data_IF_920067171579
#
_entry.id   IF_920067171579
#
_cell.length_a   1.000
_cell.length_b   1.000
_cell.length_c   1.000
_cell.angle_alpha   90.00
_cell.angle_beta   90.00
_cell.angle_gamma   90.00
#
_symmetry.space_group_name_H-M   'P 1'
#
loop_
_entity.id
_entity.type
_entity.pdbx_description
1 polymer ?
#
# COMPACT_ATOMS: atom_id res chain seq x y z
N UNK A 1 -7.44 2.55 0.00
CA UNK A 1 -6.65 2.92 0.90
C UNK A 1 -5.35 3.18 1.01
N UNK A 2 -5.01 1.22 1.49
CA UNK A 2 -3.45 0.76 1.17
C UNK A 2 -2.96 1.68 2.81
N UNK A 3 -3.82 1.35 3.88
CA UNK A 3 -2.97 1.34 5.11
C UNK A 3 -2.47 0.01 5.69
N UNK A 4 -1.47 0.39 6.03
CA UNK A 4 -0.71 -1.04 6.95
C UNK A 4 -1.44 -0.77 8.37
N UNK A 5 -2.20 -2.51 8.74
CA UNK A 5 -3.33 -2.35 10.21
C UNK A 5 -3.10 -4.23 10.15
N UNK A 6 -2.68 -4.36 11.34
CA UNK A 6 -2.35 -5.44 11.64
C UNK A 6 -3.42 -5.58 13.28
N UNK A 7 -4.14 -6.65 12.56
CA UNK A 7 -5.28 -6.81 13.59
C UNK A 7 -5.18 -8.42 14.05
N UNK A 8 -5.62 -8.35 15.97
CA UNK A 8 -5.37 -9.67 16.31
C UNK A 8 -6.58 -9.89 16.78
N UNK A 9 -6.86 -10.60 16.44
CA UNK A 9 -8.50 -11.53 17.28
C UNK A 9 -8.20 -12.20 18.37
N UNK A 10 -9.00 -12.57 18.98
CA UNK A 10 -9.34 -14.28 19.76
C UNK A 10 -9.37 -15.34 18.97
N UNK A 11 -9.57 -16.75 19.55
CA UNK A 11 -10.11 -17.66 18.62
C UNK A 11 -10.92 -18.36 20.07
N UNK A 12 -11.47 -19.40 19.76
CA UNK A 12 -11.76 -20.72 20.78
C UNK A 12 -10.43 -21.37 20.69
N UNK A 13 -10.39 -22.28 21.63
CA UNK A 13 -9.14 -23.17 21.36
C UNK A 13 -9.00 -24.07 20.45
N UNK A 14 -7.61 -24.53 20.08
CA UNK A 14 -7.54 -25.36 18.86
C UNK A 14 -8.33 -26.60 18.60
N UNK A 15 -8.38 -26.93 19.96
CA UNK A 15 -9.59 -28.22 20.08
C UNK A 15 -10.83 -28.06 19.67
N UNK A 16 -11.36 -26.74 19.79
CA UNK A 16 -12.62 -26.33 19.61
C UNK A 16 -12.85 -25.83 18.09
N UNK A 17 -11.78 -25.27 17.16
CA UNK A 17 -11.77 -25.05 16.32
C UNK A 17 -12.69 -26.38 15.26
N UNK A 18 -13.78 -25.41 14.21
CA UNK A 18 -14.53 -26.43 13.54
C UNK A 18 -15.46 -27.00 14.46
N UNK A 19 -16.36 -26.51 15.58
CA UNK A 19 -16.87 -27.95 15.69
C UNK A 19 -17.84 -26.87 16.51
N UNK A 20 -18.73 -25.69 16.07
CA UNK A 20 -19.55 -24.70 16.18
C UNK A 20 -19.44 -24.22 18.08
N UNK A 21 -18.22 -24.52 18.32
CA UNK A 21 -17.63 -23.90 19.55
C UNK A 21 -18.12 -22.49 19.97
N UNK A 22 -18.67 -22.14 20.99
CA UNK A 22 -19.38 -21.08 21.79
C UNK A 22 -18.63 -19.24 21.26
N UNK A 23 -18.95 -18.66 20.50
CA UNK A 23 -18.31 -17.63 19.90
C UNK A 23 -17.35 -18.33 19.24
N UNK A 24 -17.30 -19.36 18.31
CA UNK A 24 -16.67 -19.66 17.12
C UNK A 24 -17.13 -18.85 16.20
N UNK A 25 -16.11 -18.22 15.11
CA UNK A 25 -16.49 -17.96 13.85
C UNK A 25 -14.99 -17.78 13.07
N UNK A 26 -15.21 -18.48 11.58
CA UNK A 26 -14.75 -18.48 10.85
C UNK A 26 -13.61 -17.22 9.92
N UNK A 27 -13.44 -16.69 10.65
CA UNK A 27 -12.56 -15.52 10.45
C UNK A 27 -11.68 -15.48 9.55
N UNK A 28 -11.20 -16.43 9.11
CA UNK A 28 -10.27 -17.03 7.74
C UNK A 28 -10.61 -16.32 6.91
N UNK A 29 -11.81 -17.38 6.19
CA UNK A 29 -12.64 -17.20 5.30
C UNK A 29 -13.60 -15.88 5.03
N UNK A 30 -13.80 -15.09 5.82
CA UNK A 30 -14.19 -14.23 5.93
C UNK A 30 -13.68 -12.72 5.67
N UNK A 31 -12.26 -12.89 6.06
CA UNK A 31 -11.29 -11.68 5.91
C UNK A 31 -10.34 -11.73 5.07
N UNK A 32 -9.86 -13.18 4.17
CA UNK A 32 -9.42 -13.47 3.20
C UNK A 32 -9.28 -12.86 1.85
N UNK A 33 -10.67 -12.27 1.62
CA UNK A 33 -10.69 -11.41 -0.11
C UNK A 33 -10.52 -10.12 0.60
N UNK A 34 -10.22 -8.84 1.89
CA UNK A 34 -9.98 -8.10 2.44
C UNK A 34 -9.05 -7.94 2.65
N UNK A 35 -7.79 -8.78 3.37
CA UNK A 35 -6.98 -8.49 3.87
C UNK A 35 -5.06 -8.93 2.81
N UNK A 36 -4.25 -8.74 3.05
CA UNK A 36 -3.28 -9.05 2.30
C UNK A 36 -2.78 -10.81 2.17
N UNK A 37 -3.12 -10.96 3.94
CA UNK A 37 -2.81 -12.22 4.36
C UNK A 37 -3.27 -12.18 5.68
N UNK A 38 -3.74 -13.50 6.05
CA UNK A 38 -4.25 -14.34 7.21
C UNK A 38 -3.27 -15.52 7.89
N UNK A 39 -2.99 -15.17 9.16
CA UNK A 39 -2.79 -16.21 10.16
C UNK A 39 -3.98 -17.05 10.91
N UNK A 40 -3.78 -18.12 11.45
CA UNK A 40 -4.27 -19.23 12.47
C UNK A 40 -3.57 -19.19 13.09
N UNK A 41 -2.69 -19.02 14.46
CA UNK A 41 -1.75 -19.57 15.44
C UNK A 41 -1.87 -20.95 15.40
N UNK A 42 -0.93 -21.69 14.94
CA UNK A 42 -1.34 -23.13 15.58
C UNK A 42 -0.35 -23.68 16.53
N UNK A 43 0.53 -23.17 16.74
CA UNK A 43 1.50 -23.52 16.98
C UNK A 43 2.47 -22.51 18.43
N UNK A 44 2.77 -22.46 19.18
CA UNK A 44 3.14 -21.81 19.91
C UNK A 44 5.03 -21.10 19.32
N UNK A 45 5.48 -21.66 18.76
CA UNK A 45 6.47 -21.60 18.34
C UNK A 45 7.07 -20.68 16.82
N UNK A 46 5.47 -20.88 16.66
CA UNK A 46 4.96 -19.58 15.27
C UNK A 46 5.13 -18.74 15.69
N UNK A 47 4.45 -18.27 16.97
CA UNK A 47 3.67 -17.13 16.96
C UNK A 47 5.25 -15.81 16.84
N UNK A 48 6.61 -15.99 16.95
CA UNK A 48 7.48 -14.57 16.56
C UNK A 48 7.41 -14.57 15.13
N UNK A 49 7.45 -15.77 14.48
CA UNK A 49 7.55 -15.59 12.93
C UNK A 49 6.04 -15.03 12.57
N UNK A 50 5.04 -15.34 12.69
CA UNK A 50 3.73 -15.04 12.68
C UNK A 50 4.00 -13.46 12.77
N UNK A 51 3.98 -13.07 14.00
CA UNK A 51 4.09 -11.59 14.05
C UNK A 51 5.02 -10.45 12.97
N UNK A 52 6.26 -11.25 13.17
CA UNK A 52 7.29 -10.60 12.15
C UNK A 52 6.73 -10.37 11.27
N UNK A 53 6.13 -11.97 10.05
CA UNK A 53 5.90 -11.29 8.99
C UNK A 53 4.58 -10.73 8.95
N UNK A 54 3.60 -11.08 10.08
CA UNK A 54 2.47 -9.67 9.48
C UNK A 54 2.84 -8.23 9.13
N UNK A 55 3.45 -8.18 10.32
CA UNK A 55 3.80 -6.04 10.27
C UNK A 55 4.97 -6.29 8.76
N UNK A 56 5.76 -7.51 8.59
CA UNK A 56 6.45 -6.67 7.22
C UNK A 56 5.15 -6.45 6.03
N UNK A 57 4.23 -7.75 5.91
CA UNK A 57 3.29 -7.65 4.83
C UNK A 57 2.75 -6.66 5.27
N UNK A 58 2.26 -6.05 6.30
CA UNK A 58 1.40 -4.74 6.23
C UNK A 58 1.97 -3.40 5.85
N UNK A 59 3.33 -3.74 5.79
CA UNK A 59 4.16 -2.26 6.07
C UNK A 59 5.01 -2.21 4.36
N UNK A 60 5.06 -3.85 3.71
CA UNK A 60 5.78 -3.51 2.50
C UNK A 60 5.15 -3.89 1.12
N UNK A 61 5.21 -3.68 0.32
CA UNK A 61 4.65 -3.47 -1.29
C UNK A 61 3.73 -2.55 -1.24
N UNK A 62 2.56 -2.66 -1.96
CA UNK A 62 1.26 -2.29 -1.60
C UNK A 62 0.94 -2.61 0.03
N UNK A 63 0.78 -1.84 0.96
CA UNK A 63 0.23 -1.51 2.38
C UNK A 63 -0.87 -1.68 2.56
N UNK A 64 -1.28 -2.90 3.36
CA UNK A 64 -3.26 -2.96 3.59
C UNK A 64 -2.87 -3.67 5.09
N UNK A 65 -3.93 -4.57 5.68
CA UNK A 65 -4.26 -5.00 6.55
C UNK A 65 -3.79 -6.75 6.59
N UNK A 66 -3.82 -6.69 7.53
CA UNK A 66 -3.02 -8.06 7.87
C UNK A 66 -4.25 -8.78 9.06
N UNK A 67 -4.44 -10.08 8.99
CA UNK A 67 -5.58 -10.78 10.10
C UNK A 67 -4.20 -11.94 10.86
N UNK A 68 -4.18 -11.91 12.33
CA UNK A 68 -3.56 -12.76 13.12
C UNK A 68 -5.15 -13.04 14.02
N UNK A 69 -5.18 -14.77 14.32
CA UNK A 69 -6.21 -15.29 14.57
C UNK A 69 -5.56 -16.20 16.07
N UNK A 70 -5.65 -16.10 16.84
CA UNK A 70 -5.19 -16.10 17.76
C UNK A 70 -5.60 -17.47 18.88
N UNK A 71 -5.89 -18.74 19.03
CA UNK A 71 -6.53 -19.28 19.89
C UNK A 71 -5.61 -19.02 21.43
N UNK A 72 -6.73 -18.78 22.10
CA UNK A 72 -6.65 -19.34 23.96
C UNK A 72 -5.92 -19.85 24.49
N UNK A 73 -6.21 -21.13 23.87
CA UNK A 73 -5.01 -21.86 24.43
C UNK A 73 -3.30 -21.39 24.07
N UNK A 74 -3.22 -21.04 22.72
CA UNK A 74 -1.76 -20.14 22.47
C UNK A 74 -1.16 -19.64 23.51
N UNK A 75 -2.19 -18.39 24.23
CA UNK A 75 -1.73 -17.53 25.09
C UNK A 75 -0.81 -18.01 26.34
N UNK A 76 -1.78 -19.05 26.84
CA UNK A 76 -0.97 -19.50 28.08
C UNK A 76 0.27 -20.78 27.94
N UNK A 77 0.76 -21.26 26.95
CA UNK A 77 1.89 -21.85 26.56
C UNK A 77 3.06 -20.70 26.97
N UNK A 78 4.12 -21.46 26.99
CA UNK A 78 5.89 -20.90 26.80
C UNK A 78 6.21 -21.28 25.80
N UNK A 79 7.25 -20.17 25.02
CA UNK A 79 8.28 -20.94 24.09
C UNK A 79 9.64 -19.98 24.56
N UNK A 80 10.81 -20.82 23.93
CA UNK A 80 11.90 -20.08 24.29
C UNK A 80 12.46 -19.74 22.50
N UNK A 81 11.73 -20.04 21.56
CA UNK A 81 11.63 -19.69 20.10
C UNK A 81 12.63 -18.09 19.76
N UNK A 82 13.57 -18.03 19.78
CA UNK A 82 13.56 -16.58 19.37
C UNK A 82 13.68 -16.06 17.84
N UNK A 83 13.56 -14.90 18.00
CA UNK A 83 12.84 -14.14 16.61
C UNK A 83 14.32 -14.16 15.79
N UNK A 84 13.83 -15.17 14.84
CA UNK A 84 14.97 -14.67 13.83
C UNK A 84 14.64 -13.62 12.80
N UNK A 85 15.57 -12.95 12.22
CA UNK A 85 16.06 -12.42 11.19
C UNK A 85 15.32 -11.65 10.07
N UNK A 86 15.75 -12.96 9.64
CA UNK A 86 14.93 -13.65 7.80
C UNK A 86 13.68 -13.88 8.09
N UNK A 87 12.96 -13.06 6.91
CA UNK A 87 11.35 -13.44 6.32
C UNK A 87 11.78 -14.03 5.33
N UNK A 88 11.02 -15.29 4.97
CA UNK A 88 11.00 -15.90 4.25
C UNK A 88 9.35 -16.18 4.11
N UNK A 89 8.71 -15.46 3.03
CA UNK A 89 6.96 -15.54 3.06
C UNK A 89 6.82 -16.11 0.88
N UNK A 90 6.88 -17.10 1.19
CA UNK A 90 6.47 -17.89 -0.11
C UNK A 90 5.43 -17.05 -1.00
N UNK A 91 6.27 -16.75 -2.48
CA UNK A 91 5.30 -16.02 -3.59
C UNK A 91 4.90 -14.21 -2.78
N UNK A 92 5.50 -13.85 -1.97
CA UNK A 92 5.68 -12.51 -1.62
C UNK A 92 7.43 -11.68 -1.86
N UNK A 93 7.34 -10.91 -3.21
CA UNK A 93 8.82 -10.20 -3.46
C UNK A 93 8.40 -8.70 -2.95
N UNK A 94 9.33 -8.05 -2.55
CA UNK A 94 9.36 -6.04 -2.52
C UNK A 94 10.01 -5.96 -3.69
N UNK A 95 9.75 -5.28 -4.92
CA UNK A 95 10.98 -5.13 -5.91
C UNK A 95 11.09 -3.68 -5.59
N UNK A 96 12.58 -3.29 -5.05
CA UNK A 96 12.81 -2.35 -4.67
C UNK A 96 13.31 -1.21 -5.73
N UNK A 97 13.58 -2.19 -6.77
CA UNK A 97 15.08 -2.00 -7.60
C UNK A 97 14.25 -1.47 -8.79
N UNK A 98 13.81 -0.32 -9.47
CA UNK A 98 14.00 0.27 -10.63
C UNK A 98 14.52 -0.28 -11.79
N UNK A 99 13.47 -0.29 -12.70
CA UNK A 99 14.61 -1.35 -14.29
C UNK A 99 15.25 0.46 -15.06
N UNK A 100 16.27 -0.08 -14.87
CA UNK A 100 17.56 1.08 -15.58
C UNK A 100 16.75 1.68 -17.12
N UNK A 101 16.32 0.61 -18.00
CA UNK A 101 16.00 1.10 -19.13
C UNK A 101 14.35 1.80 -18.96
N UNK A 102 13.66 1.42 -18.04
CA UNK A 102 12.67 1.88 -18.26
C UNK A 102 12.51 3.47 -17.36
N UNK A 103 13.54 3.67 -16.52
CA UNK A 103 13.93 5.32 -16.14
C UNK A 103 13.93 5.64 -17.75
N UNK A 104 15.26 5.38 -18.71
CA UNK A 104 15.84 5.78 -19.85
C UNK A 104 14.68 6.13 -20.37
N UNK A 105 13.32 4.98 -20.98
CA UNK A 105 12.73 5.24 -21.72
C UNK A 105 11.61 6.86 -20.90
N UNK A 106 11.43 6.69 -20.23
CA UNK A 106 10.94 7.92 -19.34
C UNK A 106 11.00 8.65 -19.21
N UNK A 107 12.44 8.91 -19.01
CA UNK A 107 13.49 10.08 -19.64
C UNK A 107 12.90 10.91 -21.47
N UNK A 108 13.13 9.70 -22.11
CA UNK A 108 13.45 9.93 -23.50
C UNK A 108 11.71 10.55 -23.77
N UNK A 109 10.39 10.20 -22.82
CA UNK A 109 9.14 10.07 -22.95
C UNK A 109 8.94 12.14 -22.64
N UNK A 110 9.48 12.04 -21.35
CA UNK A 110 9.71 13.34 -21.00
C UNK A 110 9.89 14.75 -21.90
N UNK A 111 11.41 14.22 -22.32
CA UNK A 111 11.98 15.06 -23.56
C UNK A 111 11.23 15.05 -24.83
N UNK A 112 10.24 14.25 -25.40
CA UNK A 112 9.72 14.59 -26.73
C UNK A 112 7.99 15.10 -26.00
N UNK A 113 7.91 14.87 -24.89
CA UNK A 113 6.08 15.36 -24.88
C UNK A 113 6.20 16.82 -24.83
N UNK A 114 5.36 17.54 -25.44
CA UNK A 114 4.40 18.93 -25.48
C UNK A 114 3.48 19.24 -24.17
N UNK A 115 2.73 18.37 -23.59
CA UNK A 115 1.60 18.22 -22.91
C UNK A 115 1.88 17.49 -21.69
N UNK A 116 3.30 17.28 -21.37
CA UNK A 116 3.64 16.34 -20.12
C UNK A 116 2.72 16.55 -18.74
N UNK A 117 2.25 15.59 -17.94
CA UNK A 117 1.33 15.61 -16.67
C UNK A 117 2.06 15.04 -15.81
N UNK A 118 1.77 15.18 -14.18
CA UNK A 118 2.17 14.50 -13.23
C UNK A 118 0.51 14.01 -13.12
N UNK A 119 0.26 12.14 -12.41
CA UNK A 119 -0.89 12.64 -11.30
C UNK A 119 0.24 11.57 -10.76
N UNK A 120 -0.17 12.66 -9.20
CA UNK A 120 0.50 11.71 -8.39
C UNK A 120 -1.15 11.45 -7.39
N UNK A 121 -1.04 9.87 -6.85
CA UNK A 121 -1.72 9.75 -5.24
C UNK A 121 -1.07 9.19 -4.08
N UNK A 122 -1.82 8.39 -3.63
CA UNK A 122 -1.44 8.37 -2.19
C UNK A 122 -0.10 7.35 -1.89
N UNK A 123 0.13 6.99 -3.05
CA UNK A 123 1.83 6.38 -2.65
C UNK A 123 2.65 7.03 -2.65
N UNK A 124 2.78 8.28 -2.87
CA UNK A 124 3.36 9.39 -2.91
C UNK A 124 4.09 9.93 -0.75
N UNK A 125 2.68 9.97 -0.94
CA UNK A 125 2.36 10.16 0.49
C UNK A 125 2.83 9.35 1.70
N UNK A 126 2.63 7.99 1.29
CA UNK A 126 2.45 6.68 2.07
C UNK A 126 4.32 6.31 2.06
N UNK A 127 5.34 6.75 1.03
CA UNK A 127 6.54 6.76 0.80
C UNK A 127 7.15 8.12 1.21
N UNK A 128 6.95 9.26 1.76
CA UNK A 128 7.27 10.28 2.21
C UNK A 128 7.89 10.52 1.43
N UNK A 129 7.78 10.77 0.01
CA UNK A 129 8.40 11.05 -1.56
C UNK A 129 8.36 12.60 -1.73
N UNK A 130 7.23 13.57 -1.01
CA UNK A 130 6.82 14.75 -1.28
C UNK A 130 7.49 15.69 -1.29
N UNK A 131 8.98 15.91 -0.47
CA UNK A 131 9.88 16.74 -1.34
C UNK A 131 10.71 16.39 -2.35
N UNK A 132 10.77 15.00 -2.86
CA UNK A 132 11.72 14.88 -3.88
C UNK A 132 10.36 15.18 -5.21
N UNK A 133 9.09 14.92 -5.01
CA UNK A 133 8.39 15.00 -6.24
C UNK A 133 8.39 16.53 -6.27
N UNK A 134 8.43 17.38 -5.18
CA UNK A 134 7.91 19.10 -5.02
C UNK A 134 9.35 19.35 -6.00
N UNK A 135 10.43 18.32 -5.78
CA UNK A 135 12.24 18.78 -6.62
C UNK A 135 11.62 18.58 -7.95
N UNK A 136 11.30 17.63 -8.02
CA UNK A 136 11.22 17.07 -10.03
C UNK A 136 10.28 17.66 -10.58
N UNK A 137 8.81 17.94 -9.74
CA UNK A 137 8.10 19.08 -10.64
C UNK A 137 8.41 20.35 -10.57
N UNK A 138 9.51 20.79 -9.34
CA UNK A 138 10.05 22.27 -9.98
C UNK A 138 11.10 22.01 -10.90
N UNK A 139 11.85 21.34 -11.01
CA UNK A 139 12.96 21.36 -11.92
C UNK A 139 12.99 21.23 -13.47
N UNK A 140 11.30 20.22 -13.75
CA UNK A 140 11.03 19.83 -14.65
C UNK A 140 10.12 20.87 -15.05
N UNK A 141 9.31 21.57 -14.49
CA UNK A 141 8.37 22.54 -14.69
C UNK A 141 7.00 21.50 -15.28
N UNK A 142 6.87 20.52 -14.77
CA UNK A 142 5.45 20.08 -15.42
C UNK A 142 4.68 19.94 -14.32
N UNK A 143 3.61 20.06 -14.64
CA UNK A 143 2.11 20.47 -14.25
C UNK A 143 1.58 19.08 -13.59
N UNK A 144 1.53 19.66 -12.24
CA UNK A 144 0.76 18.17 -11.21
C UNK A 144 -0.37 18.03 -10.77
N UNK A 145 -1.12 17.46 -11.14
CA UNK A 145 -2.46 16.34 -10.26
C UNK A 145 -2.30 15.82 -9.69
N UNK A 146 -3.45 15.20 -8.40
CA UNK A 146 -3.71 14.67 -7.07
C UNK A 146 -4.92 13.89 -7.80
N UNK A 147 -5.27 12.07 -6.89
CA UNK A 147 -6.00 11.80 -6.54
C UNK A 147 -6.51 12.40 -4.95
N UNK A 148 -7.75 12.35 -4.43
CA UNK A 148 -8.28 12.82 -3.74
C UNK A 148 -7.17 12.00 -2.33
N UNK A 149 -6.43 11.13 -2.70
CA UNK A 149 -5.63 10.45 -1.54
C UNK A 149 -4.27 11.02 -1.99
N UNK A 150 -4.26 11.30 -2.80
CA UNK A 150 -2.61 12.30 -2.97
C UNK A 150 -2.31 13.33 -2.55
N UNK A 151 -3.84 14.44 -1.97
CA UNK A 151 -4.06 15.84 -1.55
C UNK A 151 -2.51 15.59 -0.61
N UNK A 152 -1.92 16.51 -0.46
CA UNK A 152 -0.46 17.07 -0.11
C UNK A 152 0.78 16.25 -0.68
N UNK A 153 0.73 15.57 -1.74
CA UNK A 153 1.92 15.19 -2.59
C UNK A 153 2.77 16.14 -2.68
N UNK A 154 2.15 17.59 -3.43
CA UNK A 154 2.77 18.56 -3.39
C UNK A 154 2.34 19.75 -2.75
N UNK A 155 2.88 21.02 -2.40
CA UNK A 155 2.30 22.36 -1.64
C UNK A 155 1.47 22.84 -2.52
N UNK A 156 -0.19 22.79 -1.72
CA UNK A 156 -1.40 23.75 -2.20
C UNK A 156 -0.77 25.09 -3.13
N UNK A 157 -0.18 26.03 -2.79
CA UNK A 157 0.43 27.05 -3.71
C UNK A 157 1.52 26.71 -4.16
N UNK A 158 2.09 25.35 -4.75
CA UNK A 158 2.74 25.31 -6.18
C UNK A 158 2.53 25.57 -7.08
N UNK A 159 3.08 26.24 -7.66
CA UNK A 159 2.41 27.19 -9.09
C UNK A 159 2.17 25.90 -10.28
N UNK A 160 2.77 25.05 -10.11
CA UNK A 160 2.52 23.91 -11.14
C UNK A 160 1.07 22.76 -10.65
N UNK A 161 0.62 23.08 -9.53
CA UNK A 161 -0.21 22.11 -8.77
C UNK A 161 -1.32 22.45 -9.65
N UNK A 162 -2.24 21.86 -9.97
CA UNK A 162 -3.80 21.96 -10.70
C UNK A 162 -5.28 21.73 -10.18
N UNK A 163 -4.39 21.15 -8.55
CA UNK A 163 -5.62 20.88 -7.51
C UNK A 163 -6.07 19.00 -7.91
N UNK A 164 -7.13 18.83 -7.24
CA UNK A 164 -7.66 17.19 -7.12
C UNK A 164 -8.12 17.18 -8.77
N UNK A 165 -7.74 15.39 -9.32
CA UNK A 165 -8.43 15.65 -10.58
C UNK A 165 -10.06 14.46 -9.88
N UNK A 166 -10.71 13.83 -11.09
CA UNK A 166 -11.94 13.51 -10.80
C UNK A 166 -13.22 14.14 -11.00
N UNK A 167 -14.16 12.97 -10.90
CA UNK A 167 -15.81 13.73 -10.93
C UNK A 167 -16.13 15.08 -10.12
N UNK A 168 -15.22 15.36 -8.67
CA UNK A 168 -15.84 16.52 -8.27
C UNK A 168 -14.22 17.37 -8.31
N UNK A 169 -13.61 17.33 -9.29
CA UNK A 169 -12.08 17.45 -9.18
C UNK A 169 -12.15 18.84 -10.03
N UNK A 170 -10.76 19.50 -10.18
CA UNK A 170 -10.99 20.76 -10.46
C UNK A 170 -10.94 20.73 -12.08
N UNK A 171 -12.06 22.17 -12.63
CA UNK A 171 -11.64 22.12 -14.15
C UNK A 171 -10.40 21.83 -14.86
N UNK A 172 -9.38 22.80 -14.09
CA UNK A 172 -8.18 22.46 -14.81
C UNK A 172 -7.51 21.39 -14.69
N UNK A 173 -7.59 20.61 -13.50
CA UNK A 173 -6.71 19.16 -13.54
C UNK A 173 -7.87 18.13 -14.37
N UNK A 174 -9.05 18.60 -14.42
CA UNK A 174 -9.74 17.52 -15.53
C UNK A 174 -9.11 17.43 -17.15
N UNK A 175 -9.08 18.89 -17.45
CA UNK A 175 -9.10 19.16 -18.32
C UNK A 175 -7.66 19.11 -19.03
N UNK A 176 -6.46 19.14 -18.24
CA UNK A 176 -5.42 18.72 -18.17
C UNK A 176 -4.94 17.03 -18.18
N UNK A 177 -5.84 16.32 -17.42
CA UNK A 177 -5.83 15.25 -17.53
C UNK A 177 -6.50 14.46 -18.71
N UNK A 178 -7.20 15.30 -19.61
CA UNK A 178 -7.82 14.91 -21.21
C UNK A 178 -7.01 15.17 -22.17
N UNK A 179 -6.02 16.53 -21.80
CA UNK A 179 -5.29 16.51 -22.98
C UNK A 179 -3.76 16.33 -23.08
N UNK A 180 -3.27 15.83 -21.86
CA UNK A 180 -2.07 15.70 -21.99
C UNK A 180 -1.55 14.53 -23.01
N UNK A 181 -0.05 14.83 -23.70
CA UNK A 181 0.53 13.51 -24.43
C UNK A 181 1.24 12.59 -23.81
N UNK A 182 1.83 12.91 -22.49
CA UNK A 182 2.24 12.14 -21.23
C UNK A 182 1.55 11.91 -19.79
N UNK A 183 0.85 11.12 -19.25
CA UNK A 183 0.63 11.04 -18.08
C UNK A 183 1.82 10.28 -17.40
N UNK A 184 1.98 10.51 -16.24
CA UNK A 184 3.33 10.28 -15.79
C UNK A 184 2.27 9.64 -14.24
N UNK A 185 2.03 8.67 -14.10
CA UNK A 185 1.40 8.00 -12.75
C UNK A 185 1.94 7.84 -11.84
N UNK A 186 2.30 8.37 -10.64
CA UNK A 186 3.02 8.15 -9.59
C UNK A 186 2.26 7.90 -8.11
N UNK A 187 2.22 6.51 -7.95
CA UNK A 187 1.88 6.57 -6.48
C UNK A 187 0.40 6.10 -6.87
N UNK A 188 -0.28 6.54 -7.70
CA UNK A 188 -2.24 6.12 -7.79
C UNK A 188 -2.46 5.38 -8.35
N UNK A 189 -3.68 4.99 -8.51
CA UNK A 189 -4.46 3.83 -9.19
C UNK A 189 -5.37 4.47 -9.71
N UNK A 190 -5.97 3.75 -11.06
CA UNK A 190 -6.78 4.58 -11.91
C UNK A 190 -8.38 4.43 -11.23
N UNK A 191 -8.70 4.68 -10.09
CA UNK A 191 -10.05 4.63 -9.38
C UNK A 191 -11.02 4.99 -10.63
N UNK A 192 -12.31 4.07 -10.80
CA UNK A 192 -13.55 4.51 -11.65
C UNK A 192 -13.71 6.09 -11.10
N UNK A 193 -13.74 6.97 -10.23
CA UNK A 193 -13.70 8.18 -9.97
C UNK A 193 -12.78 9.43 -10.22
N UNK A 194 -11.56 8.67 -10.80
CA UNK A 194 -10.39 9.68 -11.46
C UNK A 194 -10.88 10.00 -13.09
#
# INVERSE_FOLDING_TARGET
DSLPLVVFTGQVATPGIGKDAFQEADLLSMTTPITKHNYQVKKIEDIPRIVHEAFHLANTGRKGPVVIDFPKDMGVLKTDVELTKDINIPGYEVNSNPNKEDINKLIYMIKEAKKPLILAGAGINHSKSNHLLTEFVTRHQIPTVTTLLGLGAVPYHHPLFLGMGGMHGSYASNMALTNCDLLINLGSRFDDRL
#
